data_IF_905694066796
#
_entry.id   IF_905694066796
#
_cell.length_a   1.000
_cell.length_b   1.000
_cell.length_c   1.000
_cell.angle_alpha   90.00
_cell.angle_beta   90.00
_cell.angle_gamma   90.00
#
_symmetry.space_group_name_H-M   'P 1'
#
loop_
_entity.id
_entity.type
_entity.pdbx_description
1 polymer ?
#
# COMPACT_ATOMS: atom_id res chain seq x y z
N UNK A 1 -0.03 26.31 -23.76
CA UNK A 1 0.33 26.26 -22.27
C UNK A 1 1.60 27.23 -22.33
N UNK A 2 1.83 27.66 -21.37
CA UNK A 2 2.84 28.50 -21.04
C UNK A 2 4.19 28.06 -21.40
N UNK A 3 5.34 28.58 -21.72
CA UNK A 3 6.31 27.37 -21.82
C UNK A 3 7.29 27.05 -20.56
N UNK A 4 6.92 27.96 -19.62
CA UNK A 4 7.76 27.69 -18.25
C UNK A 4 6.59 26.10 -17.19
N UNK A 5 5.37 26.17 -17.55
CA UNK A 5 4.29 24.69 -17.47
C UNK A 5 4.72 23.75 -18.10
N UNK A 6 5.01 24.04 -19.22
CA UNK A 6 5.68 22.49 -20.06
C UNK A 6 7.29 22.19 -19.94
N UNK A 7 7.72 23.12 -19.37
CA UNK A 7 9.50 22.62 -19.07
C UNK A 7 9.14 21.89 -17.46
N UNK A 8 8.25 22.27 -16.89
CA UNK A 8 8.16 21.73 -15.53
C UNK A 8 7.57 20.64 -15.40
N UNK A 9 6.16 20.52 -16.33
CA UNK A 9 6.12 19.25 -16.76
C UNK A 9 7.06 18.13 -17.30
N UNK A 10 7.56 18.40 -18.17
CA UNK A 10 8.76 17.57 -18.92
C UNK A 10 9.97 17.35 -17.89
N UNK A 11 10.34 18.38 -16.56
CA UNK A 11 11.27 18.43 -15.82
C UNK A 11 10.72 16.64 -14.68
N UNK A 12 9.69 17.27 -14.24
CA UNK A 12 8.64 15.84 -13.69
C UNK A 12 8.47 14.36 -14.54
N UNK A 13 8.24 15.01 -15.28
CA UNK A 13 8.34 13.10 -16.67
C UNK A 13 9.98 12.80 -16.92
N UNK A 14 11.00 13.51 -16.51
CA UNK A 14 12.34 12.95 -16.72
C UNK A 14 12.91 12.43 -15.10
N UNK A 15 12.59 13.22 -14.42
CA UNK A 15 12.70 12.77 -12.76
C UNK A 15 12.35 11.56 -13.03
N UNK A 16 10.74 11.13 -13.07
CA UNK A 16 10.18 9.88 -12.93
C UNK A 16 11.08 9.12 -13.76
N UNK A 17 11.59 9.20 -15.34
CA UNK A 17 12.27 8.39 -15.85
C UNK A 17 13.54 8.10 -15.44
N UNK A 18 13.76 8.52 -14.75
CA UNK A 18 15.54 8.84 -13.74
C UNK A 18 14.90 7.61 -12.90
N UNK A 19 14.19 7.71 -12.68
CA UNK A 19 13.70 6.98 -11.31
C UNK A 19 13.42 5.55 -11.31
N UNK A 20 13.25 5.35 -12.59
CA UNK A 20 13.02 4.24 -13.46
C UNK A 20 14.00 3.34 -13.31
N UNK A 21 14.75 4.51 -14.23
CA UNK A 21 16.43 4.13 -14.24
C UNK A 21 17.02 3.35 -13.48
N UNK A 22 16.92 3.66 -12.08
CA UNK A 22 17.66 3.60 -11.16
C UNK A 22 16.69 2.50 -9.81
N UNK A 23 15.49 2.54 -10.63
CA UNK A 23 14.69 1.15 -9.86
C UNK A 23 15.60 -0.19 -10.91
N UNK A 24 15.52 0.02 -12.15
CA UNK A 24 15.29 -1.42 -13.06
C UNK A 24 17.25 -1.83 -12.35
N UNK A 25 18.61 -1.09 -11.88
CA UNK A 25 19.31 -0.85 -11.26
C UNK A 25 19.06 -1.42 -10.21
N UNK A 26 18.06 -1.55 -9.05
CA UNK A 26 18.13 -1.68 -8.12
C UNK A 26 18.54 -0.94 -6.58
N UNK A 27 19.11 0.62 -7.75
CA UNK A 27 19.12 1.76 -6.62
C UNK A 27 18.15 2.25 -5.85
N UNK A 28 17.34 1.41 -5.02
CA UNK A 28 16.29 1.91 -4.18
C UNK A 28 16.49 3.44 -3.71
N UNK A 29 17.46 3.66 -2.98
CA UNK A 29 17.43 5.15 -2.38
C UNK A 29 17.55 6.15 -3.50
N UNK A 30 18.05 6.06 -4.61
CA UNK A 30 18.34 7.21 -5.70
C UNK A 30 16.92 7.02 -6.73
N UNK A 31 16.16 5.89 -6.74
CA UNK A 31 14.97 5.84 -7.42
C UNK A 31 13.83 6.37 -6.42
N UNK A 32 13.77 6.37 -5.00
CA UNK A 32 12.83 7.14 -4.11
C UNK A 32 12.95 8.57 -4.39
N UNK A 33 14.70 8.87 -4.43
CA UNK A 33 14.84 10.26 -4.71
C UNK A 33 14.61 10.82 -5.98
N UNK A 34 14.80 10.64 -7.09
CA UNK A 34 14.20 11.14 -8.21
C UNK A 34 12.54 10.87 -8.43
N UNK A 35 12.11 10.18 -7.64
CA UNK A 35 10.65 10.14 -7.60
C UNK A 35 9.82 11.32 -6.81
N UNK A 36 10.42 11.69 -5.86
CA UNK A 36 9.66 12.62 -4.86
C UNK A 36 10.80 14.22 -5.18
N UNK A 37 11.16 14.05 -6.50
CA UNK A 37 11.54 15.07 -7.38
C UNK A 37 10.76 15.19 -8.84
N UNK A 38 10.16 14.37 -9.06
CA UNK A 38 9.11 14.18 -10.03
C UNK A 38 8.20 14.80 -9.55
N UNK A 39 7.76 14.14 -8.01
CA UNK A 39 6.50 14.31 -7.74
C UNK A 39 6.03 16.27 -7.11
N UNK A 40 7.75 17.11 -6.93
CA UNK A 40 7.72 18.21 -6.59
C UNK A 40 7.41 18.99 -7.90
N UNK A 41 8.05 18.80 -9.11
CA UNK A 41 7.41 19.51 -10.28
C UNK A 41 6.11 19.29 -10.59
N UNK A 42 5.76 18.01 -10.46
CA UNK A 42 4.27 17.85 -11.16
C UNK A 42 3.09 18.61 -10.08
N UNK A 43 3.38 18.43 -8.61
CA UNK A 43 2.37 19.06 -7.62
C UNK A 43 2.24 20.33 -7.95
N UNK A 44 3.67 21.22 -8.35
CA UNK A 44 4.17 22.90 -8.70
C UNK A 44 2.79 22.97 -9.88
N UNK A 45 2.38 22.51 -11.02
CA UNK A 45 1.91 22.31 -11.83
C UNK A 45 0.14 22.03 -11.51
N UNK A 46 -0.53 23.31 -11.08
CA UNK A 46 -1.76 23.13 -10.85
C UNK A 46 -2.15 24.65 -10.82
N UNK A 47 -1.41 25.95 -10.28
CA UNK A 47 -2.22 27.41 -9.42
C UNK A 47 -3.56 26.70 -9.00
N UNK A 48 -4.47 27.65 -8.56
CA UNK A 48 -5.91 26.97 -8.18
C UNK A 48 -6.86 26.52 -8.93
N UNK A 49 -6.20 26.83 -10.61
CA UNK A 49 -7.33 26.17 -11.58
C UNK A 49 -6.78 25.76 -12.52
N UNK A 50 -6.15 24.79 -12.82
CA UNK A 50 -5.17 24.47 -14.29
C UNK A 50 -5.65 24.29 -15.41
N UNK A 51 -5.63 24.45 -16.71
CA UNK A 51 -6.25 24.03 -17.74
C UNK A 51 -6.61 22.40 -17.91
N UNK A 52 -7.73 21.77 -18.21
CA UNK A 52 -8.25 20.90 -17.75
C UNK A 52 -7.27 19.41 -18.24
N UNK A 53 -6.52 19.65 -20.02
CA UNK A 53 -5.52 19.11 -19.95
C UNK A 53 -4.46 18.87 -19.59
N UNK A 54 -3.75 20.02 -18.85
CA UNK A 54 -2.90 19.68 -17.78
C UNK A 54 -2.80 19.17 -16.48
N UNK A 55 -3.87 19.42 -16.06
CA UNK A 55 -4.86 18.59 -14.89
C UNK A 55 -5.06 17.20 -15.37
N UNK A 56 -5.29 16.41 -16.31
CA UNK A 56 -5.10 15.41 -16.59
C UNK A 56 -3.55 14.35 -17.22
N UNK A 57 -2.79 15.48 -17.40
CA UNK A 57 -1.67 14.76 -17.83
C UNK A 57 -0.70 14.56 -16.80
N UNK A 58 -1.03 15.84 -15.43
CA UNK A 58 -0.73 15.71 -14.49
C UNK A 58 -0.96 14.53 -13.64
N UNK A 59 -1.81 14.15 -13.52
CA UNK A 59 -3.11 13.80 -12.11
C UNK A 59 -2.42 11.68 -13.59
N UNK A 60 -2.23 11.84 -14.15
CA UNK A 60 -1.74 10.61 -14.90
C UNK A 60 -0.25 10.45 -14.32
N UNK A 61 0.63 11.11 -14.49
CA UNK A 61 2.12 11.04 -14.40
C UNK A 61 1.89 10.76 -13.05
N UNK A 62 1.47 11.69 -12.37
CA UNK A 62 1.16 11.68 -10.57
C UNK A 62 0.78 10.13 -10.32
N UNK A 63 0.16 9.10 -11.01
CA UNK A 63 -0.29 8.22 -10.25
C UNK A 63 0.36 7.00 -10.86
N UNK A 64 1.34 7.20 -12.15
CA UNK A 64 2.45 6.33 -12.32
C UNK A 64 3.37 6.46 -11.44
N UNK A 65 4.15 7.64 -10.67
CA UNK A 65 5.00 8.07 -9.63
C UNK A 65 4.88 7.27 -8.82
N UNK A 66 3.56 7.50 -8.09
CA UNK A 66 2.98 6.90 -6.74
C UNK A 66 3.12 5.33 -7.05
N UNK A 67 2.57 4.71 -7.84
CA UNK A 67 2.84 3.21 -8.19
C UNK A 67 4.55 2.94 -8.42
N UNK A 68 4.94 3.51 -8.78
CA UNK A 68 6.42 3.12 -8.99
C UNK A 68 6.92 3.31 -7.49
N UNK A 69 6.89 4.18 -6.53
CA UNK A 69 7.15 4.40 -5.00
C UNK A 69 6.84 3.23 -4.52
N UNK A 70 5.53 3.09 -4.38
CA UNK A 70 4.91 1.49 -3.86
C UNK A 70 5.78 0.34 -4.66
N UNK A 71 6.29 0.24 -5.36
CA UNK A 71 6.85 -1.09 -5.93
C UNK A 71 8.38 -0.69 -5.13
N UNK A 72 8.81 0.08 -5.36
CA UNK A 72 10.56 0.02 -4.01
C UNK A 72 9.92 0.32 -2.70
N UNK A 73 8.92 1.01 -2.08
CA UNK A 73 8.94 0.89 -0.61
C UNK A 73 8.66 -0.65 -0.39
N UNK A 74 7.64 -1.64 -1.02
CA UNK A 74 7.78 -2.42 -0.24
C UNK A 74 8.49 -3.99 -1.21
N UNK A 75 9.53 -3.38 -1.62
CA UNK A 75 11.13 -3.67 -1.80
C UNK A 75 11.94 -3.90 -0.28
N UNK A 76 11.61 -2.27 0.12
CA UNK A 76 11.76 -2.27 1.27
C UNK A 76 11.21 -2.92 2.63
N UNK A 77 10.51 -3.09 2.58
CA UNK A 77 9.21 -3.68 3.60
C UNK A 77 8.67 -2.55 4.69
N UNK A 78 8.79 -1.23 4.13
CA UNK A 78 7.98 0.12 4.26
C UNK A 78 6.48 0.08 4.17
N UNK A 79 6.01 -0.75 4.46
CA UNK A 79 4.33 -0.94 4.00
C UNK A 79 3.61 0.35 4.54
N UNK A 80 4.11 1.10 5.18
CA UNK A 80 2.72 2.08 5.74
C UNK A 80 2.70 2.93 5.00
N UNK A 81 4.35 3.14 4.34
CA UNK A 81 4.48 4.17 3.49
C UNK A 81 3.73 4.04 1.93
N UNK A 82 4.01 2.21 1.77
CA UNK A 82 3.35 1.67 0.57
C UNK A 82 1.76 2.19 0.62
N UNK A 83 1.13 1.95 1.86
CA UNK A 83 -0.30 1.98 1.56
C UNK A 83 -0.56 3.44 1.49
N UNK A 84 0.45 4.77 2.52
CA UNK A 84 0.19 6.03 2.06
C UNK A 84 -0.15 6.11 0.27
N UNK A 85 1.11 6.10 -0.24
CA UNK A 85 1.40 6.43 -1.51
C UNK A 85 0.36 5.47 -2.49
N UNK A 86 -0.20 4.21 -2.49
CA UNK A 86 -1.17 3.92 -3.13
C UNK A 86 -2.55 4.20 -2.72
N UNK A 87 -2.64 4.65 -1.80
CA UNK A 87 -3.58 5.55 -1.55
C UNK A 87 -4.06 6.69 -2.10
N UNK A 88 -2.81 7.44 -2.33
CA UNK A 88 -2.83 9.10 -3.27
C UNK A 88 -2.71 8.48 -4.56
N UNK A 89 -2.72 7.26 -4.92
CA UNK A 89 -2.31 7.11 -6.52
C UNK A 89 -4.49 6.63 -6.69
N UNK A 90 -4.59 6.15 -5.81
CA UNK A 90 -6.35 5.75 -5.71
C UNK A 90 -7.18 6.64 -5.38
N UNK A 91 -6.74 7.68 -5.02
CA UNK A 91 -7.44 9.19 -4.57
C UNK A 91 -7.50 9.81 -6.32
N UNK A 92 -6.50 9.51 -6.57
CA UNK A 92 -6.69 10.31 -8.15
C UNK A 92 -7.04 9.52 -9.55
N UNK A 93 -6.71 7.97 -9.31
CA UNK A 93 -7.51 7.40 -10.22
C UNK A 93 -8.17 5.86 -9.08
N UNK A 94 -9.28 5.87 -8.76
CA UNK A 94 -10.01 5.37 -8.16
C UNK A 94 -9.79 3.42 -9.08
N UNK A 95 -9.85 3.55 -10.60
CA UNK A 95 -9.68 2.32 -11.44
C UNK A 95 -8.85 1.82 -11.32
N UNK A 96 -7.51 2.73 -10.87
CA UNK A 96 -6.12 2.02 -10.67
C UNK A 96 -6.03 0.69 -9.71
N UNK A 97 -5.89 -0.51 -10.54
CA UNK A 97 -6.15 -1.93 -10.15
C UNK A 97 -4.39 -2.23 -9.29
N UNK A 98 -3.63 -1.09 -9.84
CA UNK A 98 -2.08 -1.40 -9.19
C UNK A 98 -2.03 -1.15 -7.76
N UNK A 99 -2.48 -0.02 -7.83
CA UNK A 99 -3.30 1.01 -6.43
C UNK A 99 -3.64 -0.02 -5.18
N UNK A 100 -5.09 -0.29 -5.84
CA UNK A 100 -5.87 -1.26 -4.78
C UNK A 100 -4.72 -2.20 -4.64
N UNK A 101 -3.69 -3.43 -5.63
CA UNK A 101 -3.24 -4.44 -4.97
C UNK A 101 -2.45 -4.03 -4.06
N UNK A 102 -1.77 -2.92 -4.04
CA UNK A 102 -0.61 -2.36 -3.46
C UNK A 102 -1.23 -1.99 -1.94
N UNK A 103 -2.19 -1.71 -1.91
CA UNK A 103 -2.98 -1.58 -0.88
C UNK A 103 -3.60 -2.64 -0.08
N UNK A 104 -3.91 -3.28 -0.64
CA UNK A 104 -4.25 -4.84 -0.13
C UNK A 104 -3.07 -5.57 0.35
N UNK A 105 -1.65 -5.70 -0.14
CA UNK A 105 -0.58 -5.93 0.17
C UNK A 105 0.02 -5.27 1.58
N UNK A 106 -0.27 -3.97 1.23
CA UNK A 106 -0.22 -3.11 2.64
C UNK A 106 -0.84 -3.62 3.91
N UNK A 107 -2.36 -3.31 3.92
CA UNK A 107 -3.53 -4.23 4.91
C UNK A 107 -2.77 -5.39 5.17
N UNK A 108 -2.64 -5.92 4.29
CA UNK A 108 -2.38 -7.80 5.12
C UNK A 108 -0.72 -7.70 5.56
N UNK A 109 0.34 -6.86 5.47
CA UNK A 109 1.26 -7.16 6.15
C UNK A 109 1.10 -6.40 7.24
N UNK A 110 0.42 -4.80 7.65
CA UNK A 110 0.34 -4.79 8.41
C UNK A 110 -0.99 -5.08 9.75
N UNK A 111 -1.82 -6.34 9.43
CA UNK A 111 -2.17 -7.15 9.67
C UNK A 111 -3.90 -6.53 10.04
N UNK A 112 -3.97 -5.92 9.14
CA UNK A 112 -5.32 -5.53 8.69
C UNK A 112 -5.75 -6.36 7.54
N UNK A 113 -6.03 -8.06 7.68
CA UNK A 113 -6.00 -9.30 7.44
C UNK A 113 -7.88 -8.88 6.68
N UNK A 114 -8.61 -8.07 6.91
CA UNK A 114 -10.42 -8.03 6.67
C UNK A 114 -10.44 -7.25 5.49
N UNK A 115 -9.90 -5.78 5.09
CA UNK A 115 -9.75 -4.74 4.58
C UNK A 115 -8.93 -5.30 3.61
N UNK A 116 -7.73 -6.25 3.80
CA UNK A 116 -6.92 -6.52 2.34
C UNK A 116 -7.38 -7.82 2.27
N UNK A 117 -8.51 -8.78 2.41
CA UNK A 117 -9.02 -9.79 1.84
C UNK A 117 -10.51 -8.44 0.50
N UNK A 118 -10.82 -7.70 1.29
CA UNK A 118 -11.36 -7.46 0.51
C UNK A 118 -11.43 -6.53 -0.97
N UNK A 119 -10.15 -5.54 -0.48
CA UNK A 119 -9.79 -5.18 -1.50
C UNK A 119 -8.96 -5.36 -2.84
N UNK A 120 -8.52 -6.79 -2.52
CA UNK A 120 -7.69 -7.81 -3.59
C UNK A 120 -8.79 -8.92 -3.60
N UNK A 121 -10.07 -8.95 -3.31
CA UNK A 121 -11.19 -9.38 -3.71
C UNK A 121 -11.60 -8.90 -4.99
N UNK A 122 -11.76 -7.85 -4.98
CA UNK A 122 -12.22 -6.50 -5.89
C UNK A 122 -11.13 -6.82 -6.93
N UNK A 123 -10.01 -6.61 -6.90
CA UNK A 123 -8.88 -6.86 -7.82
C UNK A 123 -8.63 -8.24 -8.89
N UNK A 124 -9.36 -9.09 -7.98
CA UNK A 124 -9.55 -10.32 -8.55
C UNK A 124 -10.49 -10.52 -9.38
N UNK A 125 -11.88 -9.72 -9.02
CA UNK A 125 -13.22 -10.01 -9.97
C UNK A 125 -12.78 -8.71 -11.01
N UNK A 126 -12.31 -7.90 -11.22
CA UNK A 126 -11.69 -6.95 -12.45
C UNK A 126 -10.06 -7.76 -13.30
N UNK A 127 -9.40 -8.62 -12.59
CA UNK A 127 -8.51 -9.45 -13.12
C UNK A 127 -8.65 -10.86 -12.78
N UNK A 128 -9.34 -11.85 -13.35
CA UNK A 128 -9.69 -13.00 -12.64
C UNK A 128 -8.90 -14.58 -12.83
N UNK A 129 -7.49 -13.74 -13.62
CA UNK A 129 -6.80 -14.92 -13.99
C UNK A 129 -5.20 -14.13 -14.01
N UNK A 130 -5.08 -13.09 -12.90
CA UNK A 130 -3.73 -12.58 -12.37
C UNK A 130 -3.65 -13.42 -10.88
N UNK A 131 -2.57 -14.34 -11.28
CA UNK A 131 -2.05 -15.11 -10.35
C UNK A 131 -1.36 -15.20 -9.22
N UNK A 132 -0.84 -13.64 -9.32
CA UNK A 132 -0.17 -12.63 -7.98
C UNK A 132 -1.32 -12.08 -7.39
N UNK A 133 -2.32 -12.28 -7.61
CA UNK A 133 -3.42 -11.89 -6.60
C UNK A 133 -4.13 -12.62 -6.41
N UNK A 134 -4.22 -14.26 -6.48
CA UNK A 134 -4.75 -15.11 -6.03
C UNK A 134 -3.58 -15.62 -5.08
N UNK A 135 -2.24 -15.65 -5.35
CA UNK A 135 -1.63 -16.19 -4.21
C UNK A 135 -1.29 -15.15 -3.31
N UNK A 136 -1.40 -14.12 -3.55
CA UNK A 136 -1.72 -12.61 -2.35
C UNK A 136 -2.58 -12.99 -1.71
N UNK A 137 -3.96 -13.34 -2.06
CA UNK A 137 -5.35 -13.67 -1.43
C UNK A 137 -5.21 -14.83 -0.48
N UNK A 138 -4.70 -15.78 -1.11
CA UNK A 138 -4.25 -17.26 -0.01
C UNK A 138 -3.18 -17.00 0.80
N UNK A 139 -2.24 -16.49 0.56
CA UNK A 139 -1.41 -16.39 2.13
C UNK A 139 -2.13 -15.52 2.88
N UNK A 140 -2.76 -14.42 2.60
CA UNK A 140 -3.15 -13.68 3.83
C UNK A 140 -4.53 -14.02 4.42
N UNK A 141 -5.35 -15.19 3.62
CA UNK A 141 -6.75 -15.82 4.16
C UNK A 141 -5.82 -17.36 5.09
N UNK A 142 -4.81 -17.51 4.87
CA UNK A 142 -4.26 -18.14 5.76
C UNK A 142 -3.30 -17.98 6.91
N UNK A 143 -2.75 -16.77 6.76
CA UNK A 143 -2.53 -16.20 7.93
C UNK A 143 -3.56 -15.81 9.33
N UNK A 144 -4.63 -15.43 8.01
CA UNK A 144 -5.74 -14.72 8.79
C UNK A 144 -6.18 -15.87 9.72
N UNK A 145 -6.60 -17.09 9.19
CA UNK A 145 -6.79 -18.18 9.70
C UNK A 145 -5.88 -18.58 11.04
N UNK A 146 -4.96 -18.77 10.57
CA UNK A 146 -3.67 -19.18 11.84
C UNK A 146 -4.14 -18.44 13.00
N UNK A 147 -3.97 -16.97 12.95
CA UNK A 147 -4.31 -16.14 13.82
C UNK A 147 -5.65 -16.57 14.77
N UNK A 148 -6.96 -16.65 14.28
CA UNK A 148 -7.81 -16.62 14.33
C UNK A 148 -7.53 -18.47 15.52
N UNK A 149 -7.27 -19.26 14.41
CA UNK A 149 -7.01 -20.51 15.49
C UNK A 149 -6.44 -20.89 16.63
N UNK A 150 -5.52 -19.53 16.72
CA UNK A 150 -4.43 -19.52 17.52
C UNK A 150 -5.05 -18.56 19.16
N UNK A 151 -5.81 -17.72 18.71
CA UNK A 151 -6.64 -17.18 19.48
C UNK A 151 -7.75 -18.02 20.33
N UNK A 152 -8.54 -18.57 19.30
CA UNK A 152 -9.57 -20.21 20.01
C UNK A 152 -8.83 -21.00 20.58
N UNK A 153 -7.77 -21.00 20.62
CA UNK A 153 -6.73 -22.05 21.24
C UNK A 153 -6.49 -21.59 22.34
N UNK A 154 -5.78 -20.21 22.42
CA UNK A 154 -5.67 -19.15 23.88
C UNK A 154 -6.46 -19.51 24.78
N UNK A 155 -8.18 -19.16 24.22
CA UNK A 155 -9.25 -18.89 24.74
C UNK A 155 -9.30 -19.56 25.56
N UNK A 156 -10.03 -20.94 24.62
CA UNK A 156 -10.16 -22.35 25.46
C UNK A 156 -9.03 -22.71 26.69
N UNK A 157 -7.88 -22.91 26.42
CA UNK A 157 -6.79 -22.72 27.63
C UNK A 157 -6.84 -21.35 28.74
N UNK A 158 -7.30 -20.95 28.32
CA UNK A 158 -7.40 -20.19 29.65
C UNK A 158 -8.92 -20.45 30.35
N UNK A 159 -9.88 -21.13 29.82
CA UNK A 159 -11.04 -21.19 30.27
C UNK A 159 -10.99 -22.58 31.01
N UNK A 160 -10.29 -23.57 30.65
CA UNK A 160 -10.05 -24.95 30.90
C UNK A 160 -9.55 -24.60 32.25
N UNK A 161 -8.46 -23.46 32.59
CA UNK A 161 -7.98 -23.65 33.46
C UNK A 161 -8.49 -23.23 34.42
N UNK A 162 -9.23 -24.05 35.67
CA UNK A 162 -9.94 -23.53 36.46
C UNK A 162 -8.89 -22.71 37.50
N UNK A 163 -10.09 -21.29 37.95
CA UNK A 163 -9.70 -20.62 39.12
C UNK A 163 -9.14 -20.80 40.34
N UNK A 164 -7.84 -21.10 40.23
CA UNK A 164 -7.45 -22.10 42.07
C UNK A 164 -8.21 -21.03 43.18
N UNK A 165 -9.21 -21.51 43.53
CA UNK A 165 -10.01 -20.94 44.72
C UNK A 165 -9.41 -20.78 45.78
N UNK A 166 -9.25 -19.68 46.08
CA UNK A 166 -8.55 -19.12 47.32
C UNK A 166 -9.39 -20.01 48.33
N UNK A 167 -8.81 -21.14 49.13
CA UNK A 167 -9.55 -21.83 49.92
C UNK A 167 -9.27 -21.58 51.48
N UNK A 168 -9.53 -20.86 51.86
CA UNK A 168 -9.68 -20.48 53.03
C UNK A 168 -8.92 -22.07 54.16
N UNK A 169 -8.08 -21.49 54.62
CA UNK A 169 -7.21 -22.22 56.13
C UNK A 169 -8.07 -20.94 57.37
N UNK A 170 -9.31 -21.69 57.64
CA UNK A 170 -9.76 -21.77 59.15
C UNK A 170 -8.38 -22.39 59.70
N UNK A 171 -7.71 -21.78 60.62
CA UNK A 171 -7.02 -22.78 61.86
C UNK A 171 -7.25 -22.26 62.95
N UNK A 172 -8.25 -23.31 63.86
CA UNK A 172 -8.53 -23.04 64.75
C UNK A 172 -7.35 -23.51 65.65
N UNK A 173 -6.86 -22.69 66.53
CA UNK A 173 -6.12 -23.39 68.23
C UNK A 173 -6.30 -22.07 68.84
#
# INVERSE_FOLDING_TARGET
>A
MNSNTEETFKKGVDYRLAGNEAFKKADYPEALKNYHHALLHLRTLGGTNPPAELKKNTDEELVKIYNNMTAVLAKQDKWERVLKNATEANKIDESNIKAKFRMGQAYGRLGDTEKAIELLTEVKKKNPTDELVKQELAKIKQEDKKGQDQVKSTYWGMFDRKPSGSSSKQANA
#
